data_IF_469139479301
#
_entry.id   IF_469139479301
#
_cell.length_a   1.000
_cell.length_b   1.000
_cell.length_c   1.000
_cell.angle_alpha   90.00
_cell.angle_beta   90.00
_cell.angle_gamma   90.00
#
_symmetry.space_group_name_H-M   'P 1'
#
loop_
_entity.id
_entity.type
_entity.pdbx_description
1 polymer ?
#
# COMPACT_ATOMS: atom_id res chain seq x y z
N UNK A 1 52.40 -13.64 4.89
CA UNK A 1 52.27 -12.80 5.08
C UNK A 1 52.49 -12.07 3.78
N UNK A 2 51.33 -11.94 2.89
CA UNK A 2 51.43 -10.96 1.65
C UNK A 2 50.01 -10.05 1.65
N UNK A 3 50.24 -8.96 1.68
CA UNK A 3 49.48 -7.55 1.95
C UNK A 3 49.10 -7.74 0.47
N UNK A 4 47.61 -7.52 0.88
CA UNK A 4 46.37 -7.23 -0.56
C UNK A 4 46.43 -5.47 -0.70
N UNK A 5 46.66 -5.79 -1.98
CA UNK A 5 46.40 -4.44 -2.74
C UNK A 5 45.52 -3.67 -2.85
N UNK A 6 45.45 -2.48 -2.47
CA UNK A 6 43.97 -1.41 -2.29
C UNK A 6 43.44 -1.00 -3.56
N UNK A 7 42.50 -0.52 -4.09
CA UNK A 7 42.08 -0.15 -5.56
C UNK A 7 41.90 1.07 -5.05
N UNK A 8 42.24 1.76 -6.36
CA UNK A 8 42.45 3.79 -6.24
C UNK A 8 40.61 3.77 -5.94
N UNK A 9 40.44 4.51 -5.07
CA UNK A 9 38.91 6.01 -5.30
C UNK A 9 39.23 6.47 -6.73
N UNK A 10 37.88 6.23 -6.78
CA UNK A 10 37.03 7.28 -7.96
C UNK A 10 36.88 8.31 -7.63
N UNK A 11 37.18 9.16 -8.74
CA UNK A 11 37.23 10.60 -8.94
C UNK A 11 35.98 11.23 -8.94
N UNK A 12 35.78 12.40 -8.09
CA UNK A 12 35.33 13.42 -8.22
C UNK A 12 34.79 14.13 -9.06
N UNK A 13 34.91 13.84 -10.23
CA UNK A 13 34.44 15.07 -11.69
C UNK A 13 33.31 14.61 -12.06
N UNK A 14 32.18 15.85 -11.60
CA UNK A 14 31.06 15.77 -12.56
C UNK A 14 29.57 15.85 -11.89
N UNK A 15 30.09 16.74 -10.68
CA UNK A 15 28.49 17.51 -10.00
C UNK A 15 27.66 18.55 -10.84
N UNK A 16 27.04 18.14 -11.98
CA UNK A 16 25.78 18.95 -12.20
C UNK A 16 25.36 19.60 -11.34
N UNK A 17 24.95 20.75 -11.78
CA UNK A 17 24.17 21.14 -11.24
C UNK A 17 22.63 21.06 -10.49
N UNK A 18 22.55 20.21 -9.42
CA UNK A 18 20.97 19.44 -9.39
C UNK A 18 20.06 20.46 -8.93
N UNK A 19 19.19 20.90 -9.92
CA UNK A 19 17.97 21.83 -9.62
C UNK A 19 17.22 21.40 -8.37
N UNK A 20 17.78 23.05 -7.71
CA UNK A 20 17.21 23.24 -6.15
C UNK A 20 15.02 22.57 -5.66
N UNK A 21 15.00 21.58 -6.20
CA UNK A 21 13.85 21.21 -6.19
C UNK A 21 14.26 20.17 -5.11
N UNK A 22 12.96 20.17 -3.97
CA UNK A 22 12.78 18.87 -3.08
C UNK A 22 12.44 17.99 -4.02
N UNK A 23 12.83 16.49 -3.83
CA UNK A 23 12.32 15.26 -4.97
C UNK A 23 11.02 15.01 -4.27
N UNK A 24 10.53 15.46 -3.10
CA UNK A 24 9.59 15.20 -2.64
C UNK A 24 8.77 15.95 -2.28
N UNK A 25 7.43 16.22 -2.78
CA UNK A 25 6.31 17.03 -2.51
C UNK A 25 5.19 16.38 -1.99
N UNK A 26 4.85 17.01 -0.80
CA UNK A 26 3.61 16.31 -0.12
C UNK A 26 2.39 17.58 0.42
N UNK A 27 1.53 16.67 0.61
CA UNK A 27 -0.03 17.53 0.22
C UNK A 27 -0.84 16.75 1.34
N UNK A 28 -1.10 18.22 2.43
CA UNK A 28 -1.83 17.71 3.18
C UNK A 28 -3.46 18.25 3.02
N UNK A 29 -4.11 16.93 2.35
CA UNK A 29 -5.48 16.89 1.97
C UNK A 29 -5.51 15.59 2.64
N UNK A 30 -7.26 15.22 2.10
CA UNK A 30 -7.82 13.65 1.95
C UNK A 30 -7.19 13.18 0.79
N UNK A 31 -6.83 12.19 -0.02
CA UNK A 31 -6.37 11.48 -0.74
C UNK A 31 -7.53 12.13 -2.09
N UNK A 32 -8.87 12.12 -2.12
CA UNK A 32 -9.82 12.56 -3.25
C UNK A 32 -9.06 14.04 -3.43
N UNK A 33 -9.33 14.92 -2.14
CA UNK A 33 -9.34 16.55 -2.69
C UNK A 33 -7.42 16.53 -3.05
N UNK A 34 -6.64 15.89 -2.36
CA UNK A 34 -5.17 16.17 -3.13
C UNK A 34 -4.92 15.37 -4.35
N UNK A 35 -5.49 14.49 -5.12
CA UNK A 35 -5.33 13.77 -6.07
C UNK A 35 -5.78 15.16 -6.88
N UNK A 36 -6.64 15.57 -7.17
CA UNK A 36 -7.44 16.66 -7.49
C UNK A 36 -6.38 17.93 -8.26
N UNK A 37 -5.66 18.28 -6.94
CA UNK A 37 -4.46 19.29 -7.53
C UNK A 37 -3.40 18.77 -8.18
N UNK A 38 -3.05 17.08 -8.16
CA UNK A 38 -2.47 16.60 -9.10
C UNK A 38 -2.75 17.13 -10.50
N UNK A 39 -1.29 17.13 -11.12
CA UNK A 39 -1.33 17.11 -12.70
C UNK A 39 -1.95 15.93 -13.48
N UNK A 40 -2.55 15.79 -14.37
CA UNK A 40 -2.43 14.62 -15.49
C UNK A 40 -1.60 14.33 -15.56
N UNK A 41 -1.60 13.05 -16.04
CA UNK A 41 -0.46 12.00 -16.64
C UNK A 41 1.03 12.69 -16.17
N UNK A 42 1.64 13.19 -14.55
CA UNK A 42 2.28 13.66 -14.03
C UNK A 42 3.33 12.53 -13.43
N UNK A 43 2.66 11.39 -13.00
CA UNK A 43 3.33 10.33 -12.56
C UNK A 43 3.29 9.22 -13.18
N UNK A 44 4.41 8.51 -12.95
CA UNK A 44 4.57 7.05 -13.63
C UNK A 44 4.36 5.94 -13.04
N UNK A 45 4.45 5.82 -11.30
CA UNK A 45 3.52 4.90 -10.74
C UNK A 45 2.44 5.47 -9.60
N UNK A 46 1.46 4.83 -9.36
CA UNK A 46 0.68 4.95 -8.11
C UNK A 46 1.52 4.02 -6.93
N UNK A 47 1.71 4.15 -6.11
CA UNK A 47 2.30 2.76 -5.15
C UNK A 47 1.84 3.86 -3.54
N UNK A 48 0.53 2.78 -3.40
CA UNK A 48 -0.08 2.99 -1.93
C UNK A 48 -0.74 1.80 -1.61
N UNK A 49 -0.79 2.55 0.04
CA UNK A 49 -1.70 1.07 0.97
C UNK A 49 -3.05 2.31 1.62
N UNK A 50 -4.28 1.83 0.60
CA UNK A 50 -5.17 2.69 1.38
C UNK A 50 -5.90 2.19 3.05
N UNK A 51 -6.49 2.71 3.83
CA UNK A 51 -7.07 2.26 4.69
C UNK A 51 -7.61 0.96 4.64
N UNK A 52 -7.39 -0.30 5.38
CA UNK A 52 -8.04 -1.35 5.01
C UNK A 52 -9.17 -1.55 5.90
N UNK A 53 -10.58 -1.91 5.47
CA UNK A 53 -11.76 -2.17 5.73
C UNK A 53 -11.90 -2.39 7.25
N UNK A 54 -12.57 -1.45 8.30
CA UNK A 54 -12.32 -2.01 9.47
C UNK A 54 -11.51 -2.35 10.00
N UNK A 55 -10.31 -2.56 9.53
CA UNK A 55 -8.68 -2.75 10.57
C UNK A 55 -8.38 -1.27 11.50
N UNK A 56 -8.71 -0.17 11.01
CA UNK A 56 -7.65 1.25 11.73
C UNK A 56 -8.33 2.58 11.87
N UNK A 57 -8.25 3.23 12.29
CA UNK A 57 -8.76 4.66 12.69
C UNK A 57 -7.47 5.88 12.58
N UNK A 58 -8.14 6.45 11.87
CA UNK A 58 -6.56 7.76 11.44
C UNK A 58 -7.18 9.43 11.47
N UNK A 59 -8.14 9.21 12.38
CA UNK A 59 -9.01 10.17 12.45
C UNK A 59 -8.94 11.67 11.78
N UNK A 60 -9.67 11.03 10.50
CA UNK A 60 -9.91 11.54 9.29
C UNK A 60 -11.43 11.80 9.06
N UNK A 61 -11.84 12.58 7.94
CA UNK A 61 -12.94 12.55 7.52
C UNK A 61 -12.94 13.14 6.52
N UNK A 62 -13.70 12.82 5.41
CA UNK A 62 -13.91 12.70 3.77
C UNK A 62 -15.65 13.00 3.66
N UNK A 63 -16.05 14.66 2.48
CA UNK A 63 -17.29 14.33 2.21
C UNK A 63 -17.12 13.22 0.83
N UNK A 64 -17.61 12.46 0.68
CA UNK A 64 -17.64 11.31 -0.79
C UNK A 64 -18.87 11.60 -1.88
N UNK A 65 -18.46 11.69 -2.93
CA UNK A 65 -19.79 12.17 -3.96
C UNK A 65 -20.82 11.40 -3.95
N UNK A 66 -21.20 10.37 -3.49
CA UNK A 66 -22.32 9.56 -2.81
C UNK A 66 -23.40 10.73 -1.87
N UNK A 67 -22.81 11.26 -1.34
CA UNK A 67 -23.16 12.36 0.12
C UNK A 67 -22.58 11.40 1.17
N UNK A 68 -22.03 10.72 1.25
CA UNK A 68 -21.63 9.85 2.80
C UNK A 68 -20.34 10.58 2.89
N UNK A 69 -20.31 11.00 4.49
CA UNK A 69 -19.13 11.59 5.31
C UNK A 69 -18.99 10.64 6.05
N UNK A 70 -17.51 10.84 5.89
CA UNK A 70 -16.56 9.50 7.11
C UNK A 70 -15.42 9.15 6.62
N UNK A 71 -14.71 8.65 7.24
CA UNK A 71 -13.52 7.92 7.40
C UNK A 71 -13.56 6.72 6.36
N UNK A 72 -12.49 7.20 5.89
CA UNK A 72 -12.16 5.65 4.68
C UNK A 72 -11.74 4.48 5.12
N UNK A 73 -12.45 3.82 5.41
CA UNK A 73 -12.69 2.51 5.78
C UNK A 73 -13.20 2.05 6.73
N UNK A 74 -14.46 2.77 7.12
CA UNK A 74 -15.43 3.03 8.17
C UNK A 74 -16.85 3.05 7.57
N UNK A 75 -17.25 2.57 5.94
CA UNK A 75 -17.78 2.35 5.26
C UNK A 75 -19.05 1.63 5.72
N UNK A 76 -20.09 1.88 5.69
CA UNK A 76 -21.75 0.80 6.47
C UNK A 76 -20.93 -0.77 5.98
N UNK A 77 -21.36 -0.90 4.59
CA UNK A 77 -20.85 -1.96 3.54
C UNK A 77 -19.49 -2.12 2.83
N UNK A 78 -18.46 -3.41 2.68
CA UNK A 78 -17.76 -3.53 1.79
C UNK A 78 -18.10 -3.07 0.70
N UNK A 79 -18.96 -3.28 -0.38
CA UNK A 79 -18.92 -2.68 -1.55
C UNK A 79 -19.10 -0.59 -1.29
N UNK A 80 -19.04 -0.48 0.05
CA UNK A 80 -19.30 1.23 -0.21
C UNK A 80 -18.03 2.02 -0.48
N UNK A 81 -16.87 0.97 0.89
CA UNK A 81 -15.54 1.05 0.96
C UNK A 81 -14.71 0.99 -0.70
N UNK A 82 -15.54 -0.08 -1.36
CA UNK A 82 -15.02 -0.40 -2.46
C UNK A 82 -15.40 1.20 -3.39
N UNK A 83 -16.64 1.43 -3.56
CA UNK A 83 -17.14 2.62 -4.40
C UNK A 83 -16.27 3.93 -4.20
N UNK A 84 -15.86 4.19 -2.81
CA UNK A 84 -15.06 4.82 -2.44
C UNK A 84 -13.70 4.71 -2.69
N UNK A 85 -13.26 3.62 -2.42
CA UNK A 85 -11.59 3.59 -3.38
C UNK A 85 -11.81 3.64 -4.96
N UNK A 86 -12.89 3.68 -5.55
CA UNK A 86 -12.74 3.47 -7.15
C UNK A 86 -12.56 5.44 -7.32
N UNK A 87 -13.41 6.06 -6.42
CA UNK A 87 -13.20 7.52 -6.75
C UNK A 87 -12.06 8.08 -6.77
N UNK A 88 -11.12 7.49 -5.86
CA UNK A 88 -9.81 7.68 -5.38
C UNK A 88 -9.04 7.28 -6.72
N UNK A 89 -8.87 5.89 -7.29
CA UNK A 89 -8.48 5.68 -8.09
C UNK A 89 -8.73 5.54 -9.36
N UNK A 90 -10.30 6.56 -10.08
CA UNK A 90 -10.53 7.19 -11.08
C UNK A 90 -9.51 8.64 -11.13
N UNK A 91 -8.69 9.25 -9.77
CA UNK A 91 -8.38 10.28 -10.09
C UNK A 91 -7.17 10.34 -10.19
N UNK A 92 -6.63 8.83 -9.41
CA UNK A 92 -5.05 7.92 -10.00
C UNK A 92 -5.14 7.72 -11.33
N UNK A 93 -6.13 7.35 -11.57
CA UNK A 93 -5.92 7.00 -13.40
C UNK A 93 -6.10 8.39 -14.24
N UNK A 94 -6.29 9.76 -13.52
CA UNK A 94 -6.09 10.83 -14.19
C UNK A 94 -4.96 11.32 -13.93
N UNK A 95 -3.87 11.25 -12.97
CA UNK A 95 -2.87 11.75 -12.98
C UNK A 95 -1.80 11.01 -13.34
N UNK A 96 -1.68 9.49 -13.33
CA UNK A 96 -0.79 8.51 -13.99
C UNK A 96 -0.66 8.78 -15.94
N UNK A 97 0.42 8.60 -15.98
CA UNK A 97 1.00 8.70 -17.60
C UNK A 97 0.16 7.42 -18.04
N UNK A 98 0.10 7.72 -19.29
CA UNK A 98 -0.23 6.18 -20.29
C UNK A 98 0.09 5.10 -20.36
N UNK A 99 2.02 5.47 -19.84
CA UNK A 99 2.62 3.97 -19.72
C UNK A 99 2.48 3.48 -18.17
N UNK A 100 1.76 4.09 -17.27
CA UNK A 100 2.20 4.25 -15.90
C UNK A 100 1.21 3.04 -15.26
N UNK A 101 1.37 2.91 -13.74
CA UNK A 101 1.03 1.59 -12.92
C UNK A 101 0.56 2.24 -12.11
N UNK A 102 0.05 0.96 -11.57
CA UNK A 102 -0.97 1.64 -10.19
C UNK A 102 -0.80 -0.46 -9.18
N UNK A 103 0.00 0.26 -8.12
CA UNK A 103 -0.01 -0.75 -6.91
C UNK A 103 -0.49 -0.67 -5.94
N UNK A 104 -1.21 -1.57 -5.53
CA UNK A 104 -2.10 -1.15 -4.26
C UNK A 104 -1.87 -2.49 -3.24
N UNK A 105 -1.85 -2.03 -1.89
CA UNK A 105 -1.76 -2.96 -1.10
C UNK A 105 -2.93 -3.25 -0.34
N UNK A 106 -3.63 -4.66 -0.25
CA UNK A 106 -5.08 -4.35 0.51
C UNK A 106 -4.90 -6.16 1.27
N UNK A 107 -5.49 -5.75 2.42
CA UNK A 107 -5.65 -6.40 3.28
C UNK A 107 -7.59 -7.29 3.57
N UNK A 108 -7.53 -8.52 3.50
CA UNK A 108 -9.23 -8.32 4.07
C UNK A 108 -9.38 -7.96 5.37
N UNK A 109 -10.57 -8.14 5.98
CA UNK A 109 -11.13 -8.44 6.88
C UNK A 109 -12.29 -9.35 7.23
N UNK A 110 -12.58 -9.68 8.64
CA UNK A 110 -13.73 -10.54 8.85
C UNK A 110 -15.12 -10.03 9.42
N UNK A 111 -16.40 -10.62 8.72
CA UNK A 111 -17.17 -10.38 9.67
C UNK A 111 -17.87 -10.49 10.54
N UNK A 112 -17.08 -10.35 12.21
CA UNK A 112 -17.62 -10.76 13.11
C UNK A 112 -18.67 -10.07 14.18
N UNK A 113 -19.74 -10.55 14.51
CA UNK A 113 -20.55 -10.57 15.71
C UNK A 113 -19.75 -10.51 16.69
N UNK A 114 -20.36 -9.44 17.69
CA UNK A 114 -19.47 -9.24 18.75
C UNK A 114 -20.09 -9.78 19.50
N UNK A 115 -19.21 -10.27 20.59
CA UNK A 115 -19.15 -10.82 22.19
C UNK A 115 -19.17 -9.72 22.99
N UNK A 116 -19.43 -10.29 24.22
CA UNK A 116 -19.12 -9.01 25.65
C UNK A 116 -17.52 -8.41 25.75
N UNK A 117 -17.05 -9.27 24.87
CA UNK A 117 -15.20 -8.85 24.52
C UNK A 117 -14.82 -8.91 23.48
N UNK A 118 -15.40 -7.73 22.00
CA UNK A 118 -15.08 -7.75 20.99
C UNK A 118 -13.44 -7.56 20.82
N UNK A 119 -12.82 -8.27 19.70
CA UNK A 119 -11.58 -8.52 19.37
C UNK A 119 -11.42 -7.82 17.74
N UNK A 120 -12.26 -6.77 17.71
CA UNK A 120 -11.87 -6.18 16.09
C UNK A 120 -11.70 -4.55 16.95
N UNK A 121 -10.50 -3.95 17.09
CA UNK A 121 -10.32 -3.05 17.26
C UNK A 121 -9.42 -2.61 15.96
N UNK A 122 -9.60 -1.38 15.53
CA UNK A 122 -9.06 -0.09 14.66
C UNK A 122 -8.03 0.65 15.71
N UNK A 123 -6.70 0.06 16.02
CA UNK A 123 -5.99 0.95 17.00
C UNK A 123 -5.30 2.16 15.87
N UNK A 124 -5.20 3.14 16.35
CA UNK A 124 -4.51 4.55 15.72
C UNK A 124 -3.35 4.24 14.79
N UNK A 125 -4.00 4.41 13.34
CA UNK A 125 -3.33 3.77 11.95
C UNK A 125 -1.69 4.54 11.97
N UNK A 126 -1.44 5.04 12.62
CA UNK A 126 -0.17 6.11 12.50
C UNK A 126 1.66 5.32 13.27
N UNK A 127 0.99 4.75 14.51
CA UNK A 127 2.04 4.55 15.25
C UNK A 127 2.21 2.74 15.27
N UNK A 128 3.08 2.68 14.28
CA UNK A 128 3.02 1.21 13.26
C UNK A 128 3.60 0.29 14.67
N UNK A 129 3.79 0.55 15.57
CA UNK A 129 4.02 -1.15 16.54
C UNK A 129 2.42 -1.73 17.32
N UNK A 130 1.93 -2.50 16.70
CA UNK A 130 1.06 -3.50 17.41
C UNK A 130 1.66 -4.10 18.91
N UNK A 131 1.05 -3.32 20.21
CA UNK A 131 1.14 -3.54 21.35
C UNK A 131 -0.11 -4.49 21.91
N UNK A 132 -0.58 -5.71 20.84
CA UNK A 132 -1.94 -6.63 21.02
C UNK A 132 -1.96 -6.96 22.61
N UNK A 133 -2.52 -6.78 23.29
CA UNK A 133 -3.01 -7.85 24.65
C UNK A 133 -2.56 -6.63 26.26
N UNK A 134 -2.26 -5.64 25.98
CA UNK A 134 -1.49 -4.80 26.35
C UNK A 134 -3.08 -4.17 27.63
N UNK A 135 -2.68 -3.58 28.31
CA UNK A 135 -3.81 -1.88 29.34
C UNK A 135 -4.47 -1.60 28.39
N UNK A 136 -3.15 -0.17 27.58
CA UNK A 136 -3.60 0.65 26.67
C UNK A 136 -4.24 0.01 25.63
N UNK A 137 -4.48 -0.96 25.25
CA UNK A 137 -5.12 -1.69 24.01
C UNK A 137 -6.79 -1.61 24.85
N UNK A 138 -6.72 -2.00 26.07
CA UNK A 138 -8.42 -2.46 26.74
C UNK A 138 -8.73 -1.09 26.76
N UNK A 139 -7.66 0.38 26.73
CA UNK A 139 -8.65 1.22 27.33
C UNK A 139 -8.71 2.28 25.76
N UNK A 140 -8.26 2.16 24.84
CA UNK A 140 -8.64 2.59 23.62
C UNK A 140 -9.69 2.37 23.19
N UNK A 141 -9.69 0.98 23.26
CA UNK A 141 -10.87 0.08 23.14
C UNK A 141 -12.27 0.78 23.47
N UNK A 142 -12.28 1.13 24.63
CA UNK A 142 -13.67 1.42 25.78
C UNK A 142 -13.79 2.79 25.05
N UNK A 143 -12.92 3.57 24.48
CA UNK A 143 -13.58 5.09 24.04
C UNK A 143 -13.76 5.05 22.51
N UNK A 144 -14.61 3.90 21.77
CA UNK A 144 -14.43 4.32 20.91
C UNK A 144 -15.78 3.11 20.53
N UNK A 145 -17.34 3.03 21.05
CA UNK A 145 -18.21 2.35 21.35
C UNK A 145 -18.97 2.05 20.26
N UNK A 146 -19.01 2.85 19.36
CA UNK A 146 -19.84 2.90 17.79
C UNK A 146 -19.18 2.38 16.79
N UNK A 147 -17.72 1.95 16.82
CA UNK A 147 -17.15 1.40 15.97
C UNK A 147 -17.12 -0.35 16.24
N UNK A 148 -17.12 -0.65 17.15
CA UNK A 148 -17.76 -2.16 17.32
C UNK A 148 -18.70 -2.71 17.05
N UNK A 149 -19.74 -1.79 16.95
CA UNK A 149 -21.36 -2.67 16.33
C UNK A 149 -21.28 -3.02 14.50
N UNK A 150 -20.19 -3.17 13.94
CA UNK A 150 -19.91 -3.05 12.59
C UNK A 150 -20.33 -4.43 12.78
N UNK A 151 -21.55 -5.03 12.15
CA UNK A 151 -21.64 -6.45 11.53
C UNK A 151 -22.34 -6.42 10.25
N UNK A 152 -22.13 -6.48 9.22
CA UNK A 152 -22.73 -6.79 8.02
C UNK A 152 -23.57 -7.18 7.80
N UNK A 153 -24.86 -7.42 7.68
CA UNK A 153 -26.05 -8.18 7.35
C UNK A 153 -26.05 -8.80 6.05
N UNK A 154 -26.41 -9.91 5.66
CA UNK A 154 -25.94 -10.38 4.53
C UNK A 154 -24.69 -11.50 4.35
N UNK A 155 -23.55 -11.34 5.27
CA UNK A 155 -22.31 -11.71 5.53
C UNK A 155 -21.94 -13.04 6.21
N UNK A 156 -21.89 -14.31 6.70
CA UNK A 156 -22.07 -14.50 7.44
C UNK A 156 -20.85 -14.38 8.36
N UNK A 157 -20.94 -14.80 10.01
CA UNK A 157 -20.16 -14.44 10.67
C UNK A 157 -18.90 -15.56 10.58
N UNK A 158 -17.89 -14.89 11.13
CA UNK A 158 -16.84 -15.36 11.14
C UNK A 158 -16.04 -15.68 9.27
N UNK A 159 -16.81 -15.01 8.53
CA UNK A 159 -16.61 -15.01 7.17
C UNK A 159 -15.54 -13.87 6.74
N UNK A 160 -14.78 -14.36 6.01
CA UNK A 160 -14.05 -12.89 5.17
C UNK A 160 -15.28 -12.26 4.51
N UNK A 161 -15.03 -11.01 4.12
CA UNK A 161 -15.09 -10.29 3.27
C UNK A 161 -15.45 -9.87 2.14
N UNK A 162 -14.19 -10.15 2.03
CA UNK A 162 -13.79 -10.88 0.41
C UNK A 162 -13.30 -8.90 -0.20
N UNK A 163 -12.97 -8.11 0.57
CA UNK A 163 -12.60 -6.92 -0.05
C UNK A 163 -11.39 -6.61 -0.90
N UNK A 164 -10.48 -7.58 -0.83
CA UNK A 164 -9.28 -7.35 -1.91
C UNK A 164 -10.02 -7.77 -3.47
N UNK A 165 -10.88 -8.89 -3.53
CA UNK A 165 -11.06 -9.10 -4.32
C UNK A 165 -12.90 -8.46 -5.28
N UNK A 166 -13.39 -7.67 -3.85
CA UNK A 166 -14.56 -7.15 -4.60
C UNK A 166 -13.47 -5.61 -5.28
N UNK A 167 -12.48 -5.11 -4.94
CA UNK A 167 -11.89 -4.21 -5.26
C UNK A 167 -11.26 -4.57 -6.77
N UNK A 168 -10.49 -5.96 -6.57
CA UNK A 168 -9.81 -6.43 -7.78
C UNK A 168 -11.38 -6.50 -8.60
N UNK A 169 -12.47 -7.16 -8.99
CA UNK A 169 -13.50 -7.15 -9.58
C UNK A 169 -13.83 -5.68 -10.25
N UNK A 170 -14.32 -5.05 -9.45
CA UNK A 170 -14.47 -3.54 -9.45
C UNK A 170 -13.44 -2.93 -10.25
N UNK A 171 -12.56 -2.94 -10.39
CA UNK A 171 -11.57 -2.15 -10.78
C UNK A 171 -11.58 -2.66 -12.59
N UNK A 172 -12.06 -4.12 -12.69
CA UNK A 172 -11.15 -4.73 -14.41
C UNK A 172 -12.65 -4.94 -14.89
N UNK A 173 -13.71 -5.16 -14.31
CA UNK A 173 -15.36 -5.30 -14.51
C UNK A 173 -16.39 -4.20 -14.30
N UNK A 174 -16.33 -3.50 -15.52
CA UNK A 174 -17.71 -2.73 -15.77
C UNK A 174 -18.82 -2.90 -15.04
N UNK A 175 -19.29 -4.32 -15.22
CA UNK A 175 -20.73 -4.59 -14.87
C UNK A 175 -20.69 -4.95 -13.14
N UNK A 176 -19.28 -5.77 -12.99
CA UNK A 176 -19.40 -6.09 -11.39
C UNK A 176 -18.84 -4.51 -10.42
N UNK A 177 -18.40 -3.18 -11.70
CA UNK A 177 -18.14 -1.61 -10.42
C UNK A 177 -19.69 -1.00 -10.75
N UNK A 178 -20.30 -1.12 -11.39
CA UNK A 178 -21.86 -1.38 -11.78
C UNK A 178 -22.53 -1.67 -10.38
N UNK A 179 -22.45 -2.90 -9.77
CA UNK A 179 -23.15 -3.86 -9.39
C UNK A 179 -22.59 -3.17 -7.67
N UNK A 180 -21.41 -2.84 -7.35
CA UNK A 180 -20.99 -2.30 -6.21
C UNK A 180 -22.14 -0.43 -6.06
N UNK A 181 -22.41 0.12 -6.80
CA UNK A 181 -22.71 1.52 -7.29
C UNK A 181 -22.27 2.22 -7.64
N UNK A 182 -20.64 2.20 -8.11
CA UNK A 182 -20.44 2.87 -8.50
C UNK A 182 -20.51 3.77 -9.70
N UNK A 183 -20.68 5.05 -10.09
CA UNK A 183 -20.01 5.89 -11.41
C UNK A 183 -19.52 5.13 -12.45
N UNK A 184 -19.47 4.96 -14.01
CA UNK A 184 -18.81 4.79 -14.44
C UNK A 184 -17.03 5.06 -14.80
N UNK A 185 -16.64 4.65 -14.86
CA UNK A 185 -14.73 5.12 -14.74
C UNK A 185 -14.46 4.03 -16.16
N UNK A 186 -12.74 4.80 -15.90
CA UNK A 186 -11.55 3.95 -16.48
C UNK A 186 -11.90 2.42 -16.23
N UNK A 187 -11.40 1.44 -16.91
CA UNK A 187 -11.39 -0.22 -16.69
C UNK A 187 -9.77 -0.27 -17.09
N UNK A 188 -9.35 -0.78 -15.37
CA UNK A 188 -7.58 -1.30 -15.15
C UNK A 188 -7.64 -2.44 -16.09
N UNK A 189 -6.70 -2.74 -16.54
CA UNK A 189 -5.77 -4.28 -16.69
C UNK A 189 -5.10 -4.69 -15.34
N UNK A 190 -5.82 -5.49 -14.62
CA UNK A 190 -5.12 -6.20 -13.71
C UNK A 190 -3.72 -6.86 -14.07
N UNK A 191 -2.47 -6.63 -14.07
CA UNK A 191 -1.23 -7.44 -14.99
C UNK A 191 -0.53 -8.63 -13.36
N UNK A 192 -1.30 -8.44 -12.53
CA UNK A 192 -0.81 -9.38 -11.65
C UNK A 192 -1.41 -9.39 -10.35
N UNK A 193 -1.99 -10.48 -9.48
CA UNK A 193 -2.09 -10.35 -8.22
C UNK A 193 -0.92 -11.04 -7.46
N UNK A 194 -0.14 -10.70 -6.47
CA UNK A 194 0.61 -11.01 -5.85
C UNK A 194 0.75 -10.66 -4.25
N UNK A 195 0.81 -12.14 -3.95
CA UNK A 195 0.74 -12.68 -2.43
C UNK A 195 2.32 -12.24 -1.59
N UNK A 196 1.88 -11.09 -0.74
CA UNK A 196 2.69 -10.67 0.18
C UNK A 196 2.96 -11.04 1.36
N UNK A 197 3.63 -12.26 1.30
CA UNK A 197 3.72 -12.95 2.86
C UNK A 197 4.11 -12.62 3.74
N UNK A 198 3.61 -12.21 4.72
CA UNK A 198 4.34 -11.50 6.29
C UNK A 198 4.80 -12.17 7.19
N UNK A 199 4.74 -13.64 7.39
CA UNK A 199 5.57 -14.44 7.79
C UNK A 199 5.35 -15.64 7.14
N UNK A 200 6.19 -16.72 7.00
CA UNK A 200 6.24 -18.44 6.68
C UNK A 200 6.66 -18.56 7.80
N UNK A 201 6.27 -20.59 7.89
CA UNK A 201 6.29 -21.20 8.81
C UNK A 201 6.95 -22.19 8.35
N UNK A 202 8.33 -22.82 8.46
CA UNK A 202 8.86 -23.87 8.03
C UNK A 202 7.99 -25.28 9.21
N UNK A 203 7.07 -26.09 8.49
CA UNK A 203 6.65 -27.39 9.11
C UNK A 203 7.49 -28.37 9.88
N UNK A 204 8.20 -28.29 9.60
CA UNK A 204 9.60 -29.29 9.78
C UNK A 204 10.06 -28.44 11.31
N UNK A 205 10.32 -27.59 11.36
CA UNK A 205 11.05 -26.73 12.65
C UNK A 205 10.18 -26.37 13.41
N UNK A 206 9.11 -26.10 12.94
CA UNK A 206 8.19 -25.09 13.35
C UNK A 206 8.46 -23.46 13.84
N UNK A 207 9.65 -23.17 12.98
CA UNK A 207 9.87 -21.68 13.32
C UNK A 207 9.14 -20.96 11.92
N UNK A 208 8.86 -19.91 12.82
CA UNK A 208 8.08 -18.44 11.82
C UNK A 208 9.64 -17.31 11.18
N UNK A 209 9.45 -17.41 10.24
CA UNK A 209 10.56 -16.09 9.98
C UNK A 209 9.40 -14.76 9.21
N UNK A 210 9.72 -13.55 9.53
CA UNK A 210 8.41 -12.60 9.11
C UNK A 210 7.84 -12.08 10.54
N UNK A 211 7.00 -10.73 10.17
CA UNK A 211 6.86 -10.02 11.42
C UNK A 211 5.17 -10.22 11.38
N UNK A 212 4.62 -11.01 10.69
CA UNK A 212 2.91 -11.46 10.71
C UNK A 212 3.03 -11.32 12.32
N UNK A 213 1.50 -10.38 12.45
CA UNK A 213 0.90 -10.93 14.17
C UNK A 213 0.29 -11.73 14.43
N UNK A 214 0.88 -12.08 15.65
CA UNK A 214 -0.34 -13.50 16.20
C UNK A 214 -1.61 -13.37 15.81
N UNK A 215 -2.56 -13.80 15.44
CA UNK A 215 -3.52 -14.38 15.94
C UNK A 215 -3.97 -15.42 16.75
N UNK A 216 -4.80 -15.26 17.60
CA UNK A 216 -5.30 -16.11 18.44
C UNK A 216 -6.37 -16.77 18.28
N UNK A 217 -6.46 -17.23 17.13
CA UNK A 217 -8.13 -17.95 16.59
C UNK A 217 -7.15 -19.03 16.64
N UNK A 218 -8.45 -20.00 17.07
CA UNK A 218 -8.22 -21.97 16.72
C UNK A 218 -8.93 -22.23 15.84
N UNK A 219 -9.57 -21.77 15.10
CA UNK A 219 -11.01 -22.39 14.28
C UNK A 219 -10.66 -22.19 12.69
N UNK A 220 -9.15 -21.37 12.38
CA UNK A 220 -8.69 -20.96 11.07
C UNK A 220 -7.35 -21.01 11.06
N UNK A 221 -6.65 -21.29 9.66
CA UNK A 221 -5.33 -20.75 9.89
C UNK A 221 -5.46 -19.43 9.94
N UNK A 222 -4.36 -18.65 10.57
CA UNK A 222 -3.95 -17.18 10.77
C UNK A 222 -3.51 -16.66 9.27
N UNK A 223 -4.18 -15.60 9.08
CA UNK A 223 -3.73 -14.63 7.73
C UNK A 223 -2.45 -14.10 8.01
N UNK A 224 -1.58 -14.45 7.35
CA UNK A 224 0.40 -13.85 7.40
C UNK A 224 0.48 -13.53 5.95
N UNK A 225 -0.61 -12.88 5.21
CA UNK A 225 -0.17 -12.38 4.35
C UNK A 225 -1.37 -11.15 3.83
N UNK A 226 -0.66 -10.36 2.70
CA UNK A 226 -1.75 -9.02 2.41
C UNK A 226 -1.20 -9.70 0.42
N UNK A 227 -2.11 -8.73 0.13
CA UNK A 227 -2.45 -8.66 -1.49
C UNK A 227 -2.03 -7.37 -1.81
N UNK A 228 -0.90 -7.52 -3.05
CA UNK A 228 -0.42 -6.46 -3.69
C UNK A 228 -1.09 -6.68 -5.37
N UNK A 229 -1.54 -5.61 -5.92
CA UNK A 229 -2.38 -5.75 -7.12
C UNK A 229 -1.40 -4.89 -7.98
N UNK A 230 -1.20 -5.38 -9.01
CA UNK A 230 -0.48 -4.38 -10.39
C UNK A 230 -1.54 -4.23 -11.34
N UNK A 231 -1.63 -2.96 -11.66
CA UNK A 231 -2.74 -2.34 -12.67
C UNK A 231 -2.22 -2.03 -13.50
N UNK A 232 -2.51 -1.62 -14.73
CA UNK A 232 -1.95 -0.27 -15.90
C UNK A 232 -3.11 -0.08 -16.88
N UNK A 233 -2.69 0.93 -17.26
CA UNK A 233 -3.82 1.58 -18.13
C UNK A 233 -3.76 0.85 -19.42
N UNK A 234 -3.02 -0.25 -19.71
CA UNK A 234 -2.40 -0.51 -21.32
C UNK A 234 -1.44 -1.83 -20.90
N UNK A 235 -1.89 -2.59 -21.90
CA UNK A 235 -1.25 -3.86 -21.51
C UNK A 235 0.41 -3.85 -21.83
N UNK A 236 1.15 -2.55 -22.08
CA UNK A 236 2.57 -2.30 -22.78
C UNK A 236 2.42 -1.22 -21.51
N UNK A 237 2.92 -1.18 -20.81
CA UNK A 237 3.64 -0.35 -19.82
C UNK A 237 5.42 -0.66 -19.80
N UNK A 238 5.68 0.22 -18.54
CA UNK A 238 7.49 -0.30 -18.69
C UNK A 238 7.26 -1.05 -16.91
N UNK A 239 7.99 -2.47 -16.93
CA UNK A 239 7.76 -3.01 -16.10
C UNK A 239 9.62 -3.37 -15.93
N UNK A 240 10.60 -3.19 -15.55
CA UNK A 240 11.92 -3.86 -15.09
C UNK A 240 11.62 -5.40 -14.59
N UNK A 241 11.48 -6.42 -15.70
CA UNK A 241 11.75 -7.53 -14.99
C UNK A 241 12.65 -8.16 -14.56
N UNK A 242 13.67 -7.60 -15.09
CA UNK A 242 15.55 -7.98 -14.73
C UNK A 242 15.46 -7.97 -12.91
N UNK A 243 15.01 -7.05 -12.57
CA UNK A 243 15.30 -7.12 -11.08
C UNK A 243 14.71 -7.96 -10.48
N UNK A 244 13.35 -8.65 -10.58
CA UNK A 244 13.14 -9.58 -9.74
C UNK A 244 13.36 -11.23 -10.73
N UNK A 245 14.69 -11.20 -11.35
CA UNK A 245 14.66 -12.51 -12.07
C UNK A 245 15.39 -13.30 -10.82
N UNK A 246 15.03 -14.28 -10.70
CA UNK A 246 15.33 -15.58 -10.23
C UNK A 246 16.45 -16.66 -10.96
N UNK A 247 17.29 -17.30 -10.73
CA UNK A 247 18.30 -18.38 -11.36
C UNK A 247 16.70 -19.94 -11.92
N UNK A 248 16.50 -20.16 -12.93
CA UNK A 248 15.32 -20.92 -12.66
C UNK A 248 15.84 -22.43 -12.59
N UNK A 249 15.27 -23.19 -11.94
CA UNK A 249 15.32 -24.34 -11.54
C UNK A 249 15.95 -25.41 -12.35
N UNK A 250 15.53 -25.22 -13.78
CA UNK A 250 15.99 -26.39 -15.03
C UNK A 250 17.26 -25.60 -15.60
N UNK A 251 18.05 -24.32 -15.33
CA UNK A 251 19.01 -23.70 -15.99
C UNK A 251 20.45 -23.53 -14.68
N UNK A 252 20.70 -23.96 -14.12
CA UNK A 252 21.47 -23.74 -13.38
C UNK A 252 22.94 -24.13 -13.82
N UNK A 253 22.93 -24.50 -15.31
CA UNK A 253 24.10 -25.22 -16.29
C UNK A 253 23.67 -23.87 -17.62
N UNK A 254 22.93 -23.10 -17.84
CA UNK A 254 22.70 -22.35 -18.96
C UNK A 254 22.86 -20.74 -19.05
N UNK A 255 22.34 -20.22 -16.97
CA UNK A 255 22.48 -19.03 -17.22
C UNK A 255 21.16 -18.73 -17.17
N UNK A 256 20.21 -18.93 -17.65
CA UNK A 256 18.79 -18.36 -17.87
C UNK A 256 18.29 -18.41 -16.95
N UNK A 257 17.64 -17.22 -16.95
CA UNK A 257 16.92 -16.92 -15.58
C UNK A 257 15.75 -16.66 -15.66
N UNK A 258 14.57 -16.30 -14.27
CA UNK A 258 13.21 -17.12 -14.74
C UNK A 258 12.67 -15.65 -13.24
N UNK A 259 11.35 -15.40 -14.11
CA UNK A 259 10.57 -14.64 -12.84
C UNK A 259 10.30 -15.62 -11.95
N UNK A 260 10.38 -14.50 -10.45
CA UNK A 260 10.36 -14.66 -8.73
C UNK A 260 8.82 -15.88 -9.04
N UNK A 261 7.93 -15.48 -9.94
CA UNK A 261 6.74 -15.59 -9.57
C UNK A 261 5.50 -14.57 -8.93
N UNK A 262 4.35 -15.09 -8.65
CA UNK A 262 3.46 -14.34 -7.83
C UNK A 262 3.91 -14.35 -6.14
N UNK A 263 4.61 -14.90 -5.65
CA UNK A 263 5.03 -14.72 -4.27
C UNK A 263 6.18 -13.90 -3.78
N UNK A 264 6.13 -12.88 -3.35
CA UNK A 264 7.21 -11.81 -3.42
C UNK A 264 7.92 -11.83 -2.12
N UNK A 265 9.05 -11.91 -2.11
CA UNK A 265 9.98 -12.25 -1.19
C UNK A 265 11.25 -10.73 -1.62
N UNK A 266 11.33 -9.63 -1.73
CA UNK A 266 12.01 -8.83 -2.35
C UNK A 266 12.37 -7.71 -1.34
N UNK A 267 13.61 -6.66 -1.85
CA UNK A 267 14.02 -5.63 -0.91
C UNK A 267 13.18 -4.44 -2.13
N UNK A 268 12.83 -3.05 -1.96
CA UNK A 268 12.29 -2.14 -2.06
C UNK A 268 11.99 -1.55 -3.16
N UNK A 269 12.34 -2.76 -4.80
CA UNK A 269 12.85 -2.21 -5.68
C UNK A 269 11.06 -1.51 -6.78
N UNK A 270 11.30 -0.22 -7.17
CA UNK A 270 10.33 -0.37 -8.03
C UNK A 270 10.15 -0.19 -9.18
N UNK A 271 9.36 -1.81 -9.76
CA UNK A 271 9.98 -2.04 -10.84
C UNK A 271 9.23 -1.62 -12.03
N UNK A 272 8.29 -0.90 -11.65
CA UNK A 272 7.72 0.14 -12.97
C UNK A 272 8.43 1.72 -12.96
N UNK A 273 9.28 1.92 -12.61
CA UNK A 273 9.74 3.08 -12.75
C UNK A 273 11.26 3.32 -13.03
N UNK A 274 11.83 4.27 -13.67
CA UNK A 274 13.41 4.86 -13.96
C UNK A 274 13.63 6.09 -13.40
N UNK A 275 14.61 5.78 -13.00
CA UNK A 275 15.69 7.20 -12.53
C UNK A 275 14.79 8.64 -13.07
N UNK A 276 14.37 9.77 -12.46
CA UNK A 276 13.96 10.86 -12.33
C UNK A 276 12.50 10.63 -12.87
N UNK A 277 11.60 9.44 -12.59
CA UNK A 277 10.56 9.66 -12.58
C UNK A 277 9.78 9.58 -11.49
N UNK A 278 8.37 9.87 -11.40
CA UNK A 278 7.25 10.72 -10.13
C UNK A 278 6.65 9.40 -9.79
N UNK A 279 6.98 9.12 -8.38
CA UNK A 279 6.14 7.77 -7.20
C UNK A 279 4.95 9.11 -6.82
N UNK A 280 3.39 8.44 -7.14
CA UNK A 280 2.47 8.98 -6.28
C UNK A 280 2.05 8.26 -5.04
N UNK A 281 1.75 8.47 -3.90
CA UNK A 281 1.24 8.24 -3.07
C UNK A 281 -0.05 8.69 -2.25
N UNK A 282 -1.30 8.39 -2.86
CA UNK A 282 -2.87 9.34 -2.41
C UNK A 282 -3.03 9.01 -0.60
N UNK A 283 -2.02 7.70 -0.13
CA UNK A 283 -2.50 7.19 1.26
C UNK A 283 -0.85 6.81 2.26
N UNK A 284 -0.40 8.24 2.39
CA UNK A 284 1.29 8.20 2.62
C UNK A 284 1.86 7.84 3.72
N UNK A 285 0.62 8.04 5.09
CA UNK A 285 1.14 7.49 6.22
C UNK A 285 2.46 8.11 6.83
N UNK A 286 3.29 7.56 6.82
CA UNK A 286 4.47 8.06 7.12
C UNK A 286 5.55 8.29 6.68
N UNK A 287 5.18 8.44 5.38
CA UNK A 287 6.01 8.81 3.81
C UNK A 287 7.05 7.83 3.29
N UNK A 288 7.00 6.40 3.60
CA UNK A 288 7.95 5.16 3.56
C UNK A 288 8.00 5.20 1.99
N UNK A 289 6.83 5.33 1.34
CA UNK A 289 7.39 5.71 -0.24
C UNK A 289 8.12 6.47 -0.86
N UNK A 290 7.69 7.80 -0.23
CA UNK A 290 8.98 9.09 -0.26
C UNK A 290 10.11 8.91 -0.13
N UNK A 291 10.30 8.46 1.23
CA UNK A 291 11.92 7.61 1.40
C UNK A 291 12.39 7.04 0.21
N UNK A 292 12.15 5.44 0.20
CA UNK A 292 12.70 4.72 -0.77
C UNK A 292 12.12 5.50 -2.37
N UNK A 293 11.28 6.15 -2.96
CA UNK A 293 11.72 6.57 -4.28
C UNK A 293 12.85 7.57 -4.32
N UNK A 294 13.08 8.55 -2.98
CA UNK A 294 14.20 9.35 -3.13
C UNK A 294 15.28 8.39 -3.06
N UNK A 295 15.65 7.73 -2.24
CA UNK A 295 16.65 6.83 -2.74
C UNK A 295 17.21 6.23 -3.52
N UNK A 296 16.16 6.05 -4.44
CA UNK A 296 16.38 5.47 -5.96
C UNK A 296 16.58 6.72 -6.52
N UNK A 297 16.43 7.86 -6.48
CA UNK A 297 16.74 8.92 -7.30
C UNK A 297 15.20 8.96 -8.19
N UNK A 298 13.87 8.72 -7.78
CA UNK A 298 12.76 9.40 -8.64
C UNK A 298 12.44 10.40 -7.45
N UNK A 299 11.35 11.13 -7.78
CA UNK A 299 10.61 12.36 -7.52
C UNK A 299 9.70 11.44 -6.60
N UNK A 300 8.12 12.16 -5.53
CA UNK A 300 7.53 11.40 -4.94
C UNK A 300 6.56 12.71 -4.88
N UNK A 301 5.13 12.54 -5.12
CA UNK A 301 4.39 13.35 -4.65
C UNK A 301 3.45 12.60 -3.36
N UNK A 302 3.35 13.08 -1.98
CA UNK A 302 2.42 12.06 -1.43
C UNK A 302 1.55 13.16 -0.30
N UNK A 303 0.22 12.17 -0.27
CA UNK A 303 -0.97 12.95 0.30
C UNK A 303 -1.04 12.01 1.10
N UNK A 304 -1.47 13.02 2.43
CA UNK A 304 -1.56 12.44 3.67
C UNK A 304 -2.42 13.31 4.48
N UNK A 305 -3.72 13.18 5.16
CA UNK A 305 -4.77 13.75 5.94
C UNK A 305 -4.50 13.77 7.42
N UNK A 306 -3.86 13.03 7.85
CA UNK A 306 -3.72 12.22 9.19
C UNK A 306 -3.02 13.43 9.86
N UNK A 307 -3.67 14.33 11.07
CA UNK A 307 -2.79 15.18 11.73
C UNK A 307 -1.71 14.18 12.10
N UNK A 308 -1.76 13.15 12.82
CA UNK A 308 -0.73 12.30 13.40
C UNK A 308 0.19 11.44 12.71
N UNK A 309 -0.06 11.44 11.07
CA UNK A 309 0.63 10.66 10.30
C UNK A 309 1.75 11.87 9.35
N UNK A 310 1.32 13.19 9.63
CA UNK A 310 1.99 14.12 8.74
C UNK A 310 3.24 14.52 9.83
N UNK A 311 3.27 14.48 11.32
CA UNK A 311 4.30 15.05 11.71
C UNK A 311 5.28 13.73 11.56
N UNK A 312 4.91 12.17 11.47
CA UNK A 312 6.03 11.02 10.96
C UNK A 312 6.65 11.53 9.98
N UNK A 313 5.77 11.83 8.80
CA UNK A 313 5.38 11.98 7.50
C UNK A 313 6.97 13.42 7.40
N UNK A 314 6.70 14.63 8.02
CA UNK A 314 7.28 15.74 8.25
C UNK A 314 8.54 15.65 8.78
N UNK A 315 9.17 14.78 9.38
CA UNK A 315 10.13 14.40 10.69
C UNK A 315 11.02 13.11 9.11
N UNK A 316 10.41 12.44 8.68
CA UNK A 316 11.33 11.74 7.70
C UNK A 316 11.36 13.09 6.14
N UNK A 317 10.93 13.38 6.02
CA UNK A 317 11.02 14.10 4.73
C UNK A 317 12.42 14.97 5.14
N UNK A 318 12.25 15.93 6.24
CA UNK A 318 13.12 16.73 6.83
C UNK A 318 14.79 16.64 6.50
N UNK A 319 14.41 15.11 7.17
CA UNK A 319 15.66 14.57 7.55
C UNK A 319 16.41 13.84 5.99
N UNK A 320 15.75 13.31 4.96
CA UNK A 320 15.57 13.09 3.64
C UNK A 320 16.49 14.26 2.74
N UNK A 321 15.69 15.64 3.34
CA UNK A 321 16.42 16.89 2.51
C UNK A 321 17.75 17.19 3.18
N UNK A 322 17.79 17.07 4.21
CA UNK A 322 18.89 17.17 5.23
C UNK A 322 20.32 16.30 4.76
N UNK A 323 19.73 15.04 3.98
CA UNK A 323 21.00 14.28 3.88
C UNK A 323 21.57 14.80 2.27
N UNK A 324 20.68 15.49 1.42
CA UNK A 324 20.66 15.44 -0.18
C UNK A 324 21.69 16.63 0.05
N UNK A 325 21.87 17.23 1.04
CA UNK A 325 23.01 18.36 1.14
C UNK A 325 24.54 18.33 1.38
N UNK A 326 24.71 17.14 2.01
CA UNK A 326 25.67 16.73 2.04
C UNK A 326 27.02 15.70 1.21
#
# INVERSE_FOLDING_TARGET
>A
MKSLAIAPAISRKGLKEISTVNPIQVLQADALSGLKSVASASAQVCLTSPPFYLLRRYGTATTWPDGWEGELGHEPHPNDFTRHLLHVFDEVWRTLRDDGCLWVNLADTFNNKQGKKGTTNAPDGCNGRFAAGGKGYADALRQQPEFFKHYVPGIAHKSEMGVPFRFHLAMTDKDFRRFVGASEGPQWICRRTIIWAKSLVALESQKAEGNAMPEPTRDRPSRNYEFLFLFSKKPNYYFDRTAIDVPARASARRGDRANAGSVWKTHSEILTTREGDTVLDPFAGSGTTGEVAANMGRKAILIESSSTCQTALKDRVDRLSGKLFF
#
